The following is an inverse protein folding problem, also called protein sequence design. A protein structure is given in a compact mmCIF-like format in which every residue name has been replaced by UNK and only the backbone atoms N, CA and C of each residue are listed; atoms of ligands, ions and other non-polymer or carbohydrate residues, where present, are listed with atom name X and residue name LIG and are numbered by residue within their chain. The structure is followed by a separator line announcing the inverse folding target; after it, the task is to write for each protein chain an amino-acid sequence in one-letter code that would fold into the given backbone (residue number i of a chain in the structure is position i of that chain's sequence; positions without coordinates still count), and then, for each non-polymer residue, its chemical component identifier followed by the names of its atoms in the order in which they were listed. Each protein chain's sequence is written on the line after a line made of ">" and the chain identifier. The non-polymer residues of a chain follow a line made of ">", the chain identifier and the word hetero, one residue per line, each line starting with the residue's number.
data_IF_001601211032
#
_entry.id   IF_001601211032
#
_cell.length_a   1.000
_cell.length_b   1.000
_cell.length_c   1.000
_cell.angle_alpha   90.00
_cell.angle_beta   90.00
_cell.angle_gamma   90.00
#
_symmetry.space_group_name_H-M   'P 1'
#
loop_
_entity.id
_entity.type
_entity.pdbx_description
1 polymer ?
#
# COMPACT_ATOMS: atom_id res chain seq x y z
N UNK A 1 -2.46 -8.88 -0.90
CA UNK A 1 -1.70 -9.40 -1.96
C UNK A 1 -1.65 -8.63 -2.94
N UNK A 2 -0.09 -8.30 -2.99
CA UNK A 2 0.21 -7.96 -4.53
C UNK A 2 0.65 -8.95 -5.37
N UNK A 3 -0.75 -9.36 -5.87
CA UNK A 3 -0.63 -10.59 -6.87
C UNK A 3 -0.49 -10.60 -8.01
N UNK A 4 0.36 -10.56 -8.67
CA UNK A 4 1.02 -10.49 -9.37
C UNK A 4 1.41 -11.58 -10.77
N UNK A 5 -0.50 -12.16 -10.91
CA UNK A 5 -0.04 -13.34 -11.94
C UNK A 5 0.66 -12.68 -13.05
N UNK A 6 1.90 -13.81 -13.32
CA UNK A 6 2.68 -13.66 -14.54
C UNK A 6 2.42 -14.26 -15.55
N UNK A 7 1.28 -13.23 -16.55
CA UNK A 7 0.64 -13.75 -17.37
C UNK A 7 1.98 -13.26 -18.48
N UNK A 8 2.50 -14.72 -19.21
CA UNK A 8 3.59 -14.81 -20.66
C UNK A 8 2.62 -14.17 -21.35
N UNK A 9 2.87 -12.86 -21.26
CA UNK A 9 2.51 -11.75 -23.03
C UNK A 9 3.58 -12.74 -24.37
N UNK A 10 2.92 -13.24 -24.95
CA UNK A 10 3.95 -13.63 -26.30
C UNK A 10 3.46 -12.36 -27.21
N UNK A 11 4.73 -12.12 -27.42
CA UNK A 11 4.96 -11.26 -28.29
C UNK A 11 4.63 -11.81 -30.27
N UNK A 12 3.43 -10.84 -30.79
CA UNK A 12 3.22 -11.02 -32.30
C UNK A 12 3.18 -10.44 -32.12
N UNK A 13 4.24 -9.97 -33.36
CA UNK A 13 4.66 -8.74 -34.38
C UNK A 13 3.92 -8.20 -34.91
N UNK A 14 3.66 -6.79 -35.41
CA UNK A 14 2.74 -6.08 -36.19
C UNK A 14 3.78 -5.46 -36.75
N UNK A 15 3.76 -5.21 -38.20
CA UNK A 15 4.03 -4.24 -38.97
C UNK A 15 3.83 -3.21 -39.04
N UNK A 16 4.46 -1.44 -39.80
CA UNK A 16 4.04 -0.59 -39.35
C UNK A 16 3.24 -0.26 -40.62
N UNK A 17 2.11 0.55 -40.17
CA UNK A 17 1.22 1.27 -41.27
C UNK A 17 1.55 2.54 -42.09
N UNK A 18 1.53 3.02 -43.07
CA UNK A 18 2.11 4.31 -43.72
C UNK A 18 1.95 5.57 -42.99
N UNK A 19 2.76 6.69 -43.08
CA UNK A 19 3.05 8.20 -43.31
C UNK A 19 1.37 8.73 -44.19
N UNK A 20 0.56 9.56 -43.71
CA UNK A 20 -0.40 10.45 -44.59
C UNK A 20 0.23 11.57 -44.37
N UNK A 21 0.48 12.95 -44.95
CA UNK A 21 0.75 13.87 -45.36
C UNK A 21 -0.07 14.84 -44.55
N UNK A 22 -0.05 15.82 -44.04
CA UNK A 22 -0.45 17.56 -43.77
C UNK A 22 -1.38 17.97 -44.95
N UNK A 23 -2.06 18.58 -44.12
CA UNK A 23 -2.65 19.83 -44.60
C UNK A 23 -3.34 20.46 -43.77
N UNK A 24 -2.35 22.43 -43.60
CA UNK A 24 -2.52 23.21 -42.75
C UNK A 24 -4.16 24.39 -43.23
N UNK A 25 -4.85 24.71 -42.17
CA UNK A 25 -5.50 25.07 -42.12
C UNK A 25 -5.46 26.41 -40.81
N UNK A 26 -5.52 27.43 -41.29
CA UNK A 26 -5.40 28.61 -40.32
C UNK A 26 -6.67 28.94 -40.18
N UNK A 27 -7.21 29.06 -38.43
CA UNK A 27 -8.41 30.19 -38.29
C UNK A 27 -7.91 31.38 -37.29
N UNK A 28 -8.01 32.38 -37.72
CA UNK A 28 -8.31 33.95 -36.92
C UNK A 28 -8.46 33.77 -35.72
N UNK A 29 -7.75 34.93 -34.81
CA UNK A 29 -7.63 36.00 -33.73
C UNK A 29 -9.39 36.16 -33.38
N UNK A 30 -9.72 35.67 -31.86
CA UNK A 30 -10.88 36.36 -31.97
C UNK A 30 -10.16 36.55 -30.33
N UNK A 31 -10.73 38.35 -30.23
CA UNK A 31 -10.43 39.26 -29.04
C UNK A 31 -11.34 39.33 -27.88
N UNK A 32 -10.62 39.62 -27.16
CA UNK A 32 -11.09 39.99 -25.82
C UNK A 32 -12.28 40.11 -24.93
N UNK A 33 -12.94 39.19 -24.10
CA UNK A 33 -13.73 40.39 -23.39
C UNK A 33 -12.98 39.94 -21.54
N UNK A 34 -12.35 40.44 -21.10
CA UNK A 34 -12.40 40.51 -19.46
C UNK A 34 -13.67 41.16 -19.11
N UNK A 35 -14.17 40.63 -17.66
CA UNK A 35 -14.43 41.31 -16.58
C UNK A 35 -15.01 39.91 -15.79
N UNK A 36 -14.83 40.09 -14.88
CA UNK A 36 -15.70 39.96 -13.46
C UNK A 36 -15.47 38.64 -12.72
N UNK A 37 -15.10 37.89 -12.03
CA UNK A 37 -15.43 37.81 -10.44
C UNK A 37 -14.04 37.01 -9.63
N UNK A 38 -13.80 37.98 -8.98
CA UNK A 38 -13.15 37.78 -7.63
C UNK A 38 -13.95 37.36 -6.70
N UNK A 39 -14.13 36.05 -6.28
CA UNK A 39 -14.50 35.56 -5.12
C UNK A 39 -13.91 34.80 -4.81
N UNK A 40 -13.23 34.85 -3.48
CA UNK A 40 -12.15 33.72 -2.60
C UNK A 40 -12.99 32.80 -2.01
N UNK A 41 -12.36 31.40 -2.85
CA UNK A 41 -12.81 30.02 -2.72
C UNK A 41 -12.62 29.76 -0.89
N UNK A 42 -13.61 29.82 -0.25
CA UNK A 42 -14.12 29.66 0.87
C UNK A 42 -13.18 28.16 1.56
N UNK A 43 -12.35 28.21 2.08
CA UNK A 43 -11.72 26.47 2.22
C UNK A 43 -12.62 25.59 3.14
N UNK A 44 -13.42 24.49 2.68
CA UNK A 44 -14.13 24.15 3.45
C UNK A 44 -13.47 23.21 4.37
N UNK A 45 -13.76 23.81 5.43
CA UNK A 45 -12.92 23.33 6.39
C UNK A 45 -13.44 21.46 7.01
N UNK A 46 -12.26 20.52 6.67
CA UNK A 46 -12.76 19.38 7.16
C UNK A 46 -13.34 18.82 8.07
N UNK A 47 -14.73 18.22 8.40
CA UNK A 47 -14.78 18.03 9.79
C UNK A 47 -14.33 17.26 10.00
N UNK A 48 -14.23 17.74 12.11
CA UNK A 48 -13.58 16.54 12.41
C UNK A 48 -14.27 15.17 12.29
N UNK A 49 -12.87 14.39 12.47
CA UNK A 49 -14.04 12.35 12.50
C UNK A 49 -14.93 12.39 13.66
N UNK A 50 -15.81 11.48 13.55
CA UNK A 50 -16.58 11.85 15.00
C UNK A 50 -16.04 10.78 16.31
N UNK A 51 -16.28 11.04 17.24
CA UNK A 51 -15.38 10.77 18.64
C UNK A 51 -15.60 9.34 18.62
N UNK A 52 -14.58 8.78 19.20
CA UNK A 52 -15.04 7.33 19.77
C UNK A 52 -15.71 6.70 20.80
N UNK A 53 -16.54 5.69 20.94
CA UNK A 53 -17.23 5.21 21.51
C UNK A 53 -16.46 4.82 23.06
N UNK A 54 -16.92 5.19 24.05
CA UNK A 54 -16.45 4.56 25.32
C UNK A 54 -16.15 3.42 25.76
N UNK A 55 -14.61 3.12 25.61
CA UNK A 55 -14.01 1.96 25.89
C UNK A 55 -14.64 1.67 27.28
N UNK A 56 -15.97 0.84 27.40
CA UNK A 56 -16.38 -0.01 28.35
C UNK A 56 -15.83 -1.37 28.73
N UNK A 57 -15.00 -1.75 29.91
CA UNK A 57 -14.28 -2.71 30.41
C UNK A 57 -15.39 -3.67 30.47
N UNK A 58 -15.83 -4.53 30.47
CA UNK A 58 -16.12 -5.75 30.23
C UNK A 58 -15.10 -7.33 30.42
N UNK A 59 -14.43 -7.43 31.22
CA UNK A 59 -13.67 -8.70 31.76
C UNK A 59 -15.17 -9.90 31.47
N UNK A 60 -15.48 -10.46 30.67
CA UNK A 60 -15.52 -12.33 30.56
C UNK A 60 -14.50 -12.72 29.89
N UNK A 61 -13.71 -13.49 30.38
CA UNK A 61 -13.17 -14.78 30.37
C UNK A 61 -13.80 -15.36 28.77
N UNK A 62 -12.71 -15.48 27.77
CA UNK A 62 -13.32 -16.25 26.56
C UNK A 62 -12.64 -17.08 26.71
N UNK A 63 -13.08 -18.33 26.64
CA UNK A 63 -11.90 -19.74 26.13
C UNK A 63 -11.57 -19.40 24.74
N UNK A 64 -10.40 -19.69 24.79
CA UNK A 64 -9.42 -18.95 23.29
C UNK A 64 -10.02 -20.48 22.50
N UNK A 65 -10.89 -20.42 21.62
CA UNK A 65 -11.43 -20.99 20.38
C UNK A 65 -10.40 -21.20 19.67
N UNK A 66 -10.12 -22.14 19.76
CA UNK A 66 -8.56 -22.83 18.77
C UNK A 66 -9.58 -22.77 17.21
N UNK A 67 -9.57 -21.55 16.47
CA UNK A 67 -9.82 -21.88 15.23
C UNK A 67 -8.64 -22.90 14.29
N UNK A 68 -9.54 -23.40 13.12
CA UNK A 68 -8.95 -24.92 12.55
C UNK A 68 -8.28 -24.23 11.63
N UNK A 69 -7.11 -24.79 10.96
CA UNK A 69 -5.55 -24.60 10.33
C UNK A 69 -6.45 -23.82 8.45
N UNK A 70 -7.88 -24.10 8.91
CA UNK A 70 -8.29 -23.47 7.67
C UNK A 70 -8.89 -22.19 7.61
N UNK A 71 -8.89 -21.53 9.13
CA UNK A 71 -9.57 -20.11 9.42
C UNK A 71 -8.47 -19.06 9.46
N UNK A 72 -7.14 -19.80 9.34
CA UNK A 72 -5.62 -18.96 9.68
C UNK A 72 -5.40 -17.97 8.66
N UNK A 73 -5.51 -16.49 8.97
CA UNK A 73 -4.99 -16.10 7.58
C UNK A 73 -4.04 -15.98 7.10
N UNK A 74 -4.08 -16.73 5.72
CA UNK A 74 -2.94 -17.38 5.23
C UNK A 74 -1.54 -16.31 5.22
N UNK A 75 -1.39 -15.29 6.00
CA UNK A 75 0.13 -14.24 6.55
C UNK A 75 0.70 -15.21 7.90
N UNK A 76 -0.50 -16.09 8.34
CA UNK A 76 -0.15 -16.48 9.80
C UNK A 76 1.19 -17.76 9.28
N UNK A 77 2.25 -17.38 10.16
CA UNK A 77 3.38 -18.01 10.20
C UNK A 77 3.59 -19.09 11.78
N UNK A 78 3.99 -20.16 11.58
CA UNK A 78 4.12 -20.97 12.64
C UNK A 78 4.79 -20.21 13.84
N UNK A 79 5.18 -20.16 15.10
CA UNK A 79 5.88 -19.00 16.10
C UNK A 79 5.46 -17.86 16.07
N UNK A 80 4.47 -17.42 15.17
CA UNK A 80 4.58 -15.64 15.66
C UNK A 80 3.27 -15.61 15.61
N UNK A 81 2.29 -14.97 16.49
CA UNK A 81 0.97 -14.20 16.79
C UNK A 81 0.92 -13.48 15.73
N UNK A 82 2.14 -11.90 15.34
CA UNK A 82 1.36 -11.59 14.25
C UNK A 82 0.43 -11.92 12.60
N UNK A 83 -0.55 -11.48 12.65
CA UNK A 83 -1.79 -11.31 11.57
C UNK A 83 -1.47 -9.95 10.61
N UNK A 84 -1.69 -10.39 9.49
CA UNK A 84 -2.25 -9.23 8.68
C UNK A 84 -3.21 -8.86 8.63
N UNK A 85 -3.34 -7.45 9.15
CA UNK A 85 -5.26 -6.64 9.41
C UNK A 85 -5.64 -6.35 8.03
N UNK A 86 -6.55 -6.77 7.92
CA UNK A 86 -7.61 -6.29 6.73
C UNK A 86 -8.40 -4.78 6.83
N UNK A 87 -9.03 -4.37 5.75
CA UNK A 87 -9.45 -3.31 6.01
C UNK A 87 -11.15 -3.71 6.45
N UNK A 88 -11.29 -2.45 7.43
CA UNK A 88 -11.26 -1.36 7.28
C UNK A 88 -10.57 -1.14 9.33
N UNK A 89 -9.46 -2.07 9.58
CA UNK A 89 -9.01 -1.98 10.99
C UNK A 89 -8.40 -0.93 10.97
N UNK A 90 -8.42 0.00 11.55
CA UNK A 90 -8.17 1.18 12.08
C UNK A 90 -7.06 1.30 12.22
N UNK A 91 -5.87 0.77 12.74
CA UNK A 91 -4.31 0.47 13.13
C UNK A 91 -3.92 0.84 11.21
N UNK A 92 -4.60 0.49 10.16
CA UNK A 92 -4.06 0.53 8.80
C UNK A 92 -4.05 2.09 8.76
N UNK A 93 -4.46 2.90 8.97
CA UNK A 93 -4.33 4.52 9.01
C UNK A 93 -4.16 5.19 10.17
N UNK A 94 -3.63 4.56 10.78
CA UNK A 94 -2.64 4.94 12.01
C UNK A 94 -1.95 5.99 11.69
N UNK A 95 -0.95 6.85 12.85
CA UNK A 95 0.57 7.23 12.23
C UNK A 95 1.45 6.04 13.03
N UNK A 96 2.75 6.47 12.27
CA UNK A 96 3.42 5.50 12.57
C UNK A 96 4.59 6.25 13.09
N UNK A 97 5.25 5.64 14.32
CA UNK A 97 6.45 5.96 14.98
C UNK A 97 7.44 5.86 14.26
N UNK A 98 8.60 6.83 13.91
CA UNK A 98 10.17 6.34 13.57
C UNK A 98 10.95 5.55 14.06
N UNK A 99 11.69 4.64 13.76
CA UNK A 99 12.52 3.30 14.10
C UNK A 99 13.93 4.10 14.52
N UNK A 100 13.88 4.26 15.99
CA UNK A 100 14.70 4.78 16.93
C UNK A 100 16.28 3.93 17.52
N UNK A 101 15.53 2.36 17.15
CA UNK A 101 16.20 1.29 17.65
C UNK A 101 16.77 0.51 16.70
N UNK A 102 18.19 0.29 16.67
CA UNK A 102 18.44 -0.79 15.51
C UNK A 102 19.30 -2.10 15.87
N UNK A 103 18.78 -2.78 16.90
CA UNK A 103 18.73 -3.41 17.46
C UNK A 103 18.61 -5.32 17.01
N UNK A 104 18.62 -6.17 17.94
CA UNK A 104 18.19 -7.41 17.75
C UNK A 104 17.03 -7.92 17.52
N UNK A 105 16.01 -6.73 18.32
CA UNK A 105 14.71 -7.50 17.74
C UNK A 105 13.94 -6.92 16.71
N UNK A 106 14.66 -5.05 16.70
CA UNK A 106 14.21 -5.12 14.57
C UNK A 106 14.55 -6.08 14.03
N UNK A 107 15.81 -6.48 13.95
CA UNK A 107 16.34 -7.56 13.22
C UNK A 107 15.44 -9.03 12.92
N UNK A 108 14.79 -9.66 14.17
CA UNK A 108 13.65 -10.44 14.52
C UNK A 108 12.82 -9.97 13.85
N UNK A 109 12.07 -9.15 14.13
CA UNK A 109 10.80 -8.48 13.59
C UNK A 109 10.51 -8.68 11.86
N UNK A 110 11.78 -8.09 11.17
CA UNK A 110 12.24 -7.58 10.12
C UNK A 110 12.00 -9.11 9.34
N UNK A 111 12.61 -10.39 10.03
CA UNK A 111 12.57 -11.53 9.78
C UNK A 111 11.63 -12.45 9.59
N UNK A 112 10.38 -12.14 10.31
CA UNK A 112 9.11 -12.60 10.77
C UNK A 112 8.20 -11.64 9.64
N UNK A 113 8.57 -10.56 9.65
CA UNK A 113 7.42 -9.61 8.17
C UNK A 113 7.70 -9.96 7.04
N UNK A 114 9.33 -10.80 6.59
CA UNK A 114 9.43 -11.48 5.45
C UNK A 114 8.76 -12.67 5.31
N UNK A 115 8.76 -13.46 6.53
CA UNK A 115 8.11 -15.15 6.46
C UNK A 115 6.77 -14.92 6.38
N UNK A 116 6.11 -13.94 6.81
CA UNK A 116 4.11 -13.23 6.68
C UNK A 116 4.30 -13.48 5.38
N UNK A 117 5.03 -12.39 4.69
CA UNK A 117 4.91 -11.87 3.44
C UNK A 117 4.75 -12.86 2.67
N UNK A 118 5.73 -13.68 2.72
CA UNK A 118 5.70 -14.90 1.54
C UNK A 118 5.18 -15.79 1.68
N UNK A 119 4.49 -16.24 3.06
CA UNK A 119 3.57 -17.09 3.07
C UNK A 119 1.96 -16.78 2.90
N UNK A 120 1.76 -15.32 2.13
CA UNK A 120 0.77 -14.47 1.92
C UNK A 120 1.28 -14.38 0.19
N UNK A 121 2.47 -14.81 0.03
CA UNK A 121 3.04 -14.92 -1.49
C UNK A 121 2.87 -13.03 -1.97
N UNK A 122 2.77 -12.52 -0.97
CA UNK A 122 3.22 -10.79 -0.97
C UNK A 122 4.84 -10.50 -1.72
N UNK A 123 4.99 -9.45 -1.85
CA UNK A 123 6.22 -8.67 -2.48
C UNK A 123 7.07 -7.80 -1.74
N UNK A 124 6.04 -7.14 -0.58
CA UNK A 124 6.28 -6.15 0.39
C UNK A 124 5.11 -6.41 1.37
N UNK A 125 5.46 -5.79 2.29
CA UNK A 125 4.70 -5.49 3.25
C UNK A 125 5.50 -4.72 4.30
N UNK A 126 4.02 -3.63 4.99
CA UNK A 126 4.33 -2.48 5.88
C UNK A 126 4.23 -3.13 7.02
N UNK A 127 4.98 -2.39 8.67
CA UNK A 127 4.90 -2.89 9.74
C UNK A 127 3.26 -2.86 10.23
N UNK A 128 2.98 -1.56 9.99
CA UNK A 128 1.60 -1.00 10.22
C UNK A 128 0.24 -2.07 9.98
N UNK A 129 0.51 -3.27 8.75
CA UNK A 129 -0.45 -3.96 7.90
C UNK A 129 -0.13 -5.27 9.47
N UNK A 130 0.51 -5.50 10.09
CA UNK A 130 0.60 -5.87 11.16
C UNK A 130 0.61 -5.70 12.36
N UNK A 131 0.02 -4.06 12.61
CA UNK A 131 -0.80 -3.14 13.79
C UNK A 131 0.42 -3.07 14.25
N UNK A 132 2.23 -2.69 13.76
CA UNK A 132 3.15 -2.72 14.37
C UNK A 132 3.16 -1.07 13.89
N UNK A 133 3.39 0.12 15.42
CA UNK A 133 3.63 1.10 15.20
C UNK A 133 5.30 1.59 14.71
N UNK A 134 5.49 1.52 13.45
CA UNK A 134 6.72 1.86 13.30
C UNK A 134 6.68 2.07 11.73
N UNK A 135 7.65 3.28 11.38
CA UNK A 135 8.02 3.76 10.07
C UNK A 135 8.93 2.59 9.53
N UNK A 136 8.76 0.88 8.94
CA UNK A 136 9.25 0.11 8.82
C UNK A 136 8.75 -0.62 7.36
N UNK A 137 8.78 -0.94 6.63
CA UNK A 137 9.00 -1.50 5.55
C UNK A 137 9.99 -2.77 5.15
N UNK A 138 8.80 -3.59 4.08
CA UNK A 138 10.40 -4.64 3.51
C UNK A 138 9.89 -5.30 2.37
N UNK A 139 10.33 -5.47 1.27
CA UNK A 139 10.49 -5.93 -0.16
C UNK A 139 11.39 -6.60 -0.50
N UNK A 140 10.54 -7.91 -1.38
CA UNK A 140 11.50 -8.48 -2.23
C UNK A 140 10.61 -8.07 -3.90
N UNK A 141 11.41 -7.70 -4.86
CA UNK A 141 10.85 -7.59 -6.04
C UNK A 141 10.83 -9.09 -6.90
N UNK A 142 11.13 -10.24 -6.60
CA UNK A 142 11.26 -10.92 -6.89
C UNK A 142 9.94 -12.26 -6.16
N UNK A 143 9.53 -11.76 -5.04
CA UNK A 143 8.90 -12.71 -4.91
C UNK A 143 9.01 -14.07 -4.01
N UNK A 144 9.92 -14.27 -3.88
CA UNK A 144 10.90 -15.67 -3.97
C UNK A 144 11.99 -15.54 -2.93
N UNK A 145 11.38 -16.55 -1.56
CA UNK A 145 12.49 -16.38 -0.56
C UNK A 145 13.81 -16.74 -0.85
N UNK A 146 13.75 -17.45 -2.14
CA UNK A 146 15.01 -18.19 -2.44
C UNK A 146 16.10 -17.09 -3.10
N UNK A 147 15.39 -16.40 -3.54
CA UNK A 147 16.10 -14.85 -3.63
C UNK A 147 16.18 -13.75 -3.06
N UNK A 148 16.67 -14.33 -1.53
CA UNK A 148 16.86 -13.43 -0.02
C UNK A 148 17.87 -12.01 -0.44
N UNK A 149 18.22 -12.41 -1.86
CA UNK A 149 19.95 -11.29 -1.78
C UNK A 149 18.96 -10.19 -2.44
N UNK A 150 17.87 -10.15 -2.81
CA UNK A 150 16.47 -9.22 -3.40
C UNK A 150 16.13 -8.52 -2.08
N UNK A 151 16.11 -9.21 -1.18
CA UNK A 151 15.21 -8.54 -0.01
C UNK A 151 15.66 -7.17 0.39
N UNK A 152 14.59 -6.13 0.78
CA UNK A 152 15.12 -4.68 0.97
C UNK A 152 14.48 -4.18 2.47
N UNK A 153 15.39 -4.27 3.64
CA UNK A 153 14.64 -3.58 4.51
C UNK A 153 14.89 -2.07 4.68
N UNK A 154 13.83 -1.05 4.65
CA UNK A 154 13.58 0.16 4.99
C UNK A 154 12.83 0.56 6.52
N UNK A 155 13.39 1.05 7.38
CA UNK A 155 13.71 2.13 7.88
C UNK A 155 13.80 3.55 7.59
N UNK A 156 12.51 3.88 8.63
CA UNK A 156 12.34 5.21 8.10
C UNK A 156 11.86 5.66 6.64
N UNK A 157 11.76 5.29 5.86
CA UNK A 157 11.77 5.86 4.40
C UNK A 157 11.39 7.02 3.95
N UNK A 158 12.05 8.12 3.31
CA UNK A 158 11.35 9.11 2.61
C UNK A 158 11.31 9.36 1.14
N UNK A 159 10.71 9.35 -0.07
CA UNK A 159 10.79 9.77 -1.28
C UNK A 159 11.36 11.30 -1.16
N UNK A 160 12.25 11.38 -1.98
CA UNK A 160 12.76 12.29 -2.22
C UNK A 160 12.58 13.66 -3.21
N UNK A 161 12.34 12.27 -4.73
CA UNK A 161 11.93 12.93 -5.75
C UNK A 161 10.95 11.77 -6.78
N UNK A 162 9.68 12.46 -7.44
CA UNK A 162 9.10 11.36 -7.80
C UNK A 162 9.21 12.06 -9.42
N UNK A 163 9.25 10.83 -10.34
CA UNK A 163 9.51 11.90 -12.10
C UNK A 163 7.62 12.12 -12.30
N UNK A 164 8.04 12.83 -13.53
CA UNK A 164 6.63 13.03 -14.14
C UNK A 164 5.68 12.25 -14.80
N UNK A 165 6.56 11.06 -15.21
CA UNK A 165 6.30 10.16 -15.37
C UNK A 165 5.59 9.38 -15.15
N UNK A 166 4.26 8.91 -15.22
CA UNK A 166 3.31 7.94 -14.66
C UNK A 166 3.50 6.71 -15.00
N UNK A 167 2.59 5.39 -14.24
CA UNK A 167 2.28 3.98 -15.10
C UNK A 167 0.99 3.52 -14.36
N UNK A 168 -0.24 3.43 -14.80
CA UNK A 168 -0.99 2.89 -14.76
C UNK A 168 -1.21 0.97 -14.87
N UNK A 169 -0.99 0.80 -13.87
CA UNK A 169 -0.95 -1.04 -13.67
C UNK A 169 -1.93 -1.19 -12.30
N UNK A 170 -2.10 -2.55 -12.64
CA UNK A 170 -2.90 -3.03 -11.07
C UNK A 170 -2.17 -3.33 -10.02
N UNK A 171 -3.10 -3.36 -9.07
CA UNK A 171 -2.29 -3.14 -7.78
C UNK A 171 -3.41 -4.21 -6.54
N UNK A 172 -2.83 -5.06 -5.99
CA UNK A 172 -3.25 -5.99 -5.11
C UNK A 172 -2.42 -5.55 -3.50
N UNK A 173 -3.33 -5.89 -2.36
CA UNK A 173 -2.66 -5.55 -1.19
C UNK A 173 -2.95 -6.86 -0.36
N UNK A 174 -1.90 -6.96 0.50
CA UNK A 174 -2.51 -8.34 1.74
C UNK A 174 -3.56 -7.86 2.60
N UNK A 175 -3.98 -6.54 2.87
CA UNK A 175 -4.72 -5.96 3.59
C UNK A 175 -6.29 -6.00 2.84
N UNK A 176 -5.99 -6.30 1.87
CA UNK A 176 -7.67 -6.38 0.93
C UNK A 176 -8.09 -7.27 0.00
N UNK A 177 -7.92 -8.48 0.87
CA UNK A 177 -7.71 -10.21 0.25
C UNK A 177 -9.09 -9.59 -0.89
N UNK A 178 -9.12 -10.98 -1.74
CA UNK A 178 -9.97 -11.03 -3.22
C UNK A 178 -9.97 -10.04 -4.04
N UNK A 179 -9.31 -9.33 -4.25
CA UNK A 179 -9.17 -8.14 -5.31
C UNK A 179 -8.24 -7.06 -5.50
N UNK A 180 -7.88 -6.71 -6.88
CA UNK A 180 -6.65 -6.06 -7.17
C UNK A 180 -7.62 -4.78 -8.23
N UNK A 181 -6.77 -3.77 -7.92
CA UNK A 181 -7.24 -1.85 -8.77
C UNK A 181 -6.46 -1.41 -9.62
N UNK A 182 -6.77 -1.03 -10.33
CA UNK A 182 -5.75 0.01 -11.15
C UNK A 182 -5.16 1.16 -10.72
N UNK A 183 -4.29 0.87 -10.25
CA UNK A 183 -3.49 2.80 -10.01
C UNK A 183 -2.27 3.58 -10.53
N UNK A 184 -2.24 4.44 -10.77
CA UNK A 184 -1.74 5.45 -11.01
C UNK A 184 -0.38 5.45 -10.30
N UNK A 185 0.74 5.57 -10.51
CA UNK A 185 2.21 5.61 -9.80
C UNK A 185 3.27 6.50 -10.91
N UNK A 186 3.88 7.43 -10.05
CA UNK A 186 5.34 7.47 -10.33
C UNK A 186 6.18 6.37 -11.27
N UNK A 187 6.75 6.55 -12.22
CA UNK A 187 7.43 5.34 -12.79
C UNK A 187 8.88 5.09 -12.13
N UNK A 188 9.40 6.40 -11.68
CA UNK A 188 10.53 6.40 -10.91
C UNK A 188 10.32 7.14 -10.06
N UNK A 189 11.29 7.07 -8.91
CA UNK A 189 11.51 7.41 -7.53
C UNK A 189 12.68 7.65 -7.25
N UNK A 190 13.26 8.84 -6.35
CA UNK A 190 14.41 8.65 -5.43
C UNK A 190 14.19 8.29 -4.24
N UNK A 191 14.86 8.00 -3.49
CA UNK A 191 14.28 7.52 -1.85
C UNK A 191 15.26 7.43 -0.73
N UNK A 192 15.34 7.75 -0.02
CA UNK A 192 16.65 7.61 1.09
C UNK A 192 15.45 6.60 2.28
N UNK A 193 16.55 5.76 2.90
CA UNK A 193 16.08 4.95 4.16
C UNK A 193 17.33 4.22 5.12
N UNK A 194 17.13 4.04 6.29
CA UNK A 194 18.11 3.62 6.91
C UNK A 194 17.95 2.08 7.16
N UNK A 195 18.96 1.47 7.13
CA UNK A 195 18.98 -0.25 6.87
C UNK A 195 18.89 -0.58 8.65
N UNK A 196 19.05 -1.70 8.41
CA UNK A 196 19.18 -2.48 9.86
C UNK A 196 20.20 -1.99 10.56
N UNK A 197 21.33 -1.36 10.35
CA UNK A 197 22.43 -0.69 10.97
C UNK A 197 22.37 0.40 11.54
N UNK A 198 21.31 1.68 11.26
CA UNK A 198 21.01 3.14 11.15
C UNK A 198 21.46 3.46 10.31
N UNK A 199 22.23 2.82 8.88
CA UNK A 199 23.14 3.84 8.20
C UNK A 199 22.01 4.14 7.31
N UNK A 200 22.32 5.26 6.93
CA UNK A 200 21.16 5.95 5.62
C UNK A 200 21.76 5.72 4.25
N UNK A 201 20.94 5.09 3.19
CA UNK A 201 21.22 4.62 1.72
C UNK A 201 20.31 5.48 1.38
N UNK A 202 20.42 5.50 0.17
CA UNK A 202 19.99 6.78 -1.27
C UNK A 202 19.90 5.33 -2.21
N UNK A 203 18.28 5.77 -3.23
CA UNK A 203 18.71 4.79 -4.54
C UNK A 203 17.14 5.82 -4.97
N UNK A 204 18.15 5.33 -6.86
CA UNK A 204 16.27 5.65 -7.49
C UNK A 204 15.85 4.83 -8.04
N UNK A 205 14.86 4.04 -7.47
CA UNK A 205 14.18 2.88 -8.15
C UNK A 205 13.02 3.30 -9.29
N UNK A 206 13.02 1.94 -9.86
CA UNK A 206 12.26 2.14 -11.64
C UNK A 206 11.09 1.08 -11.91
N UNK A 207 10.25 1.40 -12.30
CA UNK A 207 9.29 0.55 -12.64
C UNK A 207 8.41 -0.49 -11.66
N UNK A 208 8.71 -1.39 -11.56
CA UNK A 208 8.31 -2.52 -10.51
C UNK A 208 8.64 -1.94 -9.23
N UNK A 209 10.02 -1.64 -8.47
CA UNK A 209 10.55 -1.85 -7.38
C UNK A 209 9.90 -0.27 -7.19
N UNK A 210 10.07 1.01 -8.08
CA UNK A 210 9.48 1.94 -7.33
C UNK A 210 8.23 1.87 -7.25
N UNK A 211 7.45 0.66 -7.71
CA UNK A 211 5.58 0.74 -7.09
C UNK A 211 5.51 0.85 -6.51
N UNK A 212 6.40 -1.11 -5.98
CA UNK A 212 6.36 -1.68 -4.57
C UNK A 212 6.54 -0.39 -4.01
N UNK A 213 7.60 -0.09 -3.48
CA UNK A 213 8.14 1.16 -2.31
C UNK A 213 7.07 1.74 -2.64
N UNK A 214 6.44 2.34 -3.39
CA UNK A 214 5.29 3.90 -3.31
C UNK A 214 3.83 3.16 -2.75
N UNK A 215 3.57 1.48 -3.24
CA UNK A 215 2.76 0.92 -2.24
C UNK A 215 2.40 0.97 -0.60
N UNK A 216 4.06 0.42 -0.37
CA UNK A 216 4.46 0.13 1.30
C UNK A 216 4.54 1.12 1.80
N UNK A 217 5.14 2.35 1.06
CA UNK A 217 5.06 3.87 1.72
C UNK A 217 4.05 4.29 1.89
N UNK A 218 2.49 4.02 1.21
CA UNK A 218 1.60 4.97 1.59
C UNK A 218 1.11 3.93 2.58
N UNK A 219 1.28 2.82 3.59
CA UNK A 219 0.90 2.29 4.61
C UNK A 219 1.39 2.82 5.61
N UNK A 220 2.91 3.39 5.52
CA UNK A 220 3.50 4.70 6.49
C UNK A 220 2.76 5.35 6.90
N UNK A 221 1.95 6.27 6.07
CA UNK A 221 1.64 7.41 6.06
C UNK A 221 -0.42 7.23 6.14
N UNK A 222 -0.78 5.95 6.91
CA UNK A 222 -1.48 5.73 6.75
C UNK A 222 -2.85 5.83 5.21
N UNK A 223 -2.02 5.56 4.10
CA UNK A 223 -2.63 5.81 2.93
C UNK A 223 -3.28 4.46 2.47
N UNK A 224 -4.31 3.97 2.17
CA UNK A 224 -4.29 2.80 1.36
C UNK A 224 -4.35 3.11 -0.14
N UNK A 225 -3.58 1.64 -0.62
CA UNK A 225 -4.36 2.10 -2.40
C UNK A 225 -5.35 2.38 -2.86
N UNK A 226 -6.86 2.11 -1.92
CA UNK A 226 -7.86 2.39 -2.73
C UNK A 226 -8.27 3.90 -2.55
N UNK A 227 -6.89 4.77 -2.08
CA UNK A 227 -7.43 5.91 -1.57
C UNK A 227 -7.13 6.78 -2.70
N UNK A 228 -6.34 6.04 -3.71
CA UNK A 228 -5.70 6.57 -5.31
C UNK A 228 -6.61 5.97 -6.03
N UNK A 229 -7.34 5.64 -6.05
CA UNK A 229 -8.02 4.79 -7.11
C UNK A 229 -8.98 6.12 -7.93
N UNK A 230 -8.91 5.95 -9.47
CA UNK A 230 -10.01 7.14 -10.14
C UNK A 230 -11.43 6.58 -9.61
N UNK A 231 -12.45 7.77 -10.23
CA UNK A 231 -13.77 7.79 -9.43
C UNK A 231 -14.32 6.26 -10.43
N UNK A 232 -13.70 5.73 -11.19
CA UNK A 232 -14.66 4.51 -12.29
C UNK A 232 -13.81 2.95 -11.45
N UNK A 233 -12.57 3.11 -10.82
CA UNK A 233 -12.08 2.07 -10.16
C UNK A 233 -12.63 1.62 -8.83
N UNK A 234 -12.64 3.05 -8.33
CA UNK A 234 -13.57 3.25 -6.71
C UNK A 234 -14.65 2.69 -7.15
N UNK A 235 -15.71 3.03 -8.29
CA UNK A 235 -16.82 1.93 -8.28
C UNK A 235 -16.67 0.88 -8.45
N UNK A 236 -15.83 0.31 -9.39
CA UNK A 236 -15.43 -1.00 -10.28
C UNK A 236 -15.34 -1.98 -8.67
N UNK A 237 -14.48 -1.54 -7.39
CA UNK A 237 -14.00 -2.47 -6.32
C UNK A 237 -15.28 -2.13 -5.05
N UNK A 238 -16.05 -1.00 -5.35
CA UNK A 238 -16.88 -0.56 -3.99
C UNK A 238 -17.82 -2.53 -3.65
N UNK A 239 -17.88 -2.99 -4.06
CA UNK A 239 -18.62 -4.40 -3.37
C UNK A 239 -17.79 -4.81 -2.49
N UNK A 240 -16.85 -4.78 -3.18
CA UNK A 240 -15.77 -5.72 -2.42
C UNK A 240 -15.07 -5.19 -0.95
N UNK A 241 -15.12 -3.15 -1.43
CA UNK A 241 -14.88 -3.04 0.21
C UNK A 241 -15.86 -2.77 1.11
N UNK A 242 -17.38 -2.88 0.42
CA UNK A 242 -18.62 -3.15 1.32
C UNK A 242 -19.11 -4.27 2.30
N UNK A 243 -18.08 -5.56 1.45
CA UNK A 243 -17.86 -6.95 1.99
C UNK A 243 -17.27 -7.08 3.36
N UNK A 244 -15.53 -6.40 3.16
CA UNK A 244 -14.69 -6.20 3.66
C UNK A 244 -15.25 -5.55 5.08
N UNK A 245 -15.98 -4.25 4.81
CA UNK A 245 -16.31 -3.76 6.47
C UNK A 245 -17.52 -4.76 7.25
N UNK A 246 -18.50 -4.85 6.48
CA UNK A 246 -19.58 -5.91 6.91
C UNK A 246 -19.06 -7.20 7.47
N UNK A 247 -17.97 -7.66 7.09
CA UNK A 247 -17.01 -9.03 7.62
C UNK A 247 -16.26 -8.20 9.13
N UNK A 248 -15.83 -7.24 9.30
CA UNK A 248 -15.55 -6.38 10.06
C UNK A 248 -15.71 -5.96 11.03
N UNK A 249 -17.57 -5.50 10.84
CA UNK A 249 -18.25 -5.11 11.75
C UNK A 249 -19.27 -6.21 12.55
N UNK A 250 -18.82 -7.57 12.08
CA UNK A 250 -19.78 -8.65 12.50
C UNK A 250 -18.51 -9.30 13.05
N UNK A 251 -17.23 -9.96 12.88
CA UNK A 251 -16.16 -9.94 14.16
C UNK A 251 -15.00 -8.37 14.31
N UNK A 252 -14.87 -7.86 14.89
CA UNK A 252 -14.26 -6.69 14.63
C UNK A 252 -12.85 -7.18 15.47
N UNK A 253 -11.90 -7.47 14.80
CA UNK A 253 -10.55 -8.00 15.15
C UNK A 253 -9.83 -6.84 15.75
N UNK A 254 -10.02 -7.17 17.31
CA UNK A 254 -9.09 -6.27 18.15
C UNK A 254 -7.48 -6.01 18.34
N UNK A 255 -7.16 -5.76 17.01
CA UNK A 255 -5.95 -5.27 16.91
C UNK A 255 -4.28 -6.35 17.13
N UNK A 256 -3.11 -6.46 16.69
CA UNK A 256 -2.34 -7.81 16.98
C UNK A 256 -2.25 -8.04 18.80
N UNK A 257 -2.09 -9.00 19.05
CA UNK A 257 -2.05 -9.28 20.72
C UNK A 257 -0.42 -8.01 20.72
N UNK A 258 -0.92 -7.55 22.02
CA UNK A 258 0.28 -6.68 22.69
C UNK A 258 1.44 -7.73 22.31
N UNK A 259 2.85 -6.98 22.50
CA UNK A 259 4.28 -7.86 22.46
C UNK A 259 4.29 -7.79 23.95
#
# INVERSE_FOLDING_TARGET
>A
MLLLFLGSASYHGHAPLPLISSSSSSLPPLVLAASLLDQPLETAAALPPPPLPPLHSRRRGRAAVRLSEDEINPGAVAGTDLRILEYPHPLLRAENAEVTEFDDELKKLTKEMFAIMYASRGVGLAAPQLGINKQLMVFNPDGDPKKWLSEVVLCNPRIEDYSASTALEEEGCLSFPGFTADVVRSSNIKVVWQGLNGKTKRKKLRGWEARIFQHEFDHLDGTLYVDRLKDGERTRVQANLDELIAAYEKDPVDGPPKP
#
